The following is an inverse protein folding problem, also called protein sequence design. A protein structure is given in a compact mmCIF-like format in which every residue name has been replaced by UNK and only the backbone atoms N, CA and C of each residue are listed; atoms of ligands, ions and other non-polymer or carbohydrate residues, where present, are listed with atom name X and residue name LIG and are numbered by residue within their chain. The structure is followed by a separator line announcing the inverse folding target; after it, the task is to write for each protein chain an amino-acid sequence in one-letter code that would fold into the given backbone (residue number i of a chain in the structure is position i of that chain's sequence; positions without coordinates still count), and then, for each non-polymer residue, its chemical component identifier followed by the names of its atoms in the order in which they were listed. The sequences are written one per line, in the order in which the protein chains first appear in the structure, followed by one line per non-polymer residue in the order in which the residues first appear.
data_IF_239178985686
#
_entry.id   IF_239178985686
#
_cell.length_a   1.000
_cell.length_b   1.000
_cell.length_c   1.000
_cell.angle_alpha   90.00
_cell.angle_beta   90.00
_cell.angle_gamma   90.00
#
_symmetry.space_group_name_H-M   'P 1'
#
loop_
_entity.id
_entity.type
_entity.pdbx_description
1 polymer ?
#
# COMPACT_ATOMS: atom_id res chain seq x y z
N UNK A 1 -55.08 4.21 59.05
CA UNK A 1 -55.40 3.43 57.83
C UNK A 1 -54.49 4.05 57.14
N UNK A 2 -53.27 3.38 56.78
CA UNK A 2 -52.66 3.75 55.26
C UNK A 2 -52.35 2.43 54.50
N UNK A 3 -52.50 2.56 53.10
CA UNK A 3 -52.93 1.97 52.16
C UNK A 3 -51.92 2.39 51.26
N UNK A 4 -50.44 1.28 51.18
CA UNK A 4 -49.56 1.51 50.65
C UNK A 4 -49.64 0.66 49.32
N UNK A 5 -49.38 1.14 47.88
CA UNK A 5 -49.76 0.86 46.85
C UNK A 5 -48.26 0.33 46.43
N UNK A 6 -48.21 -1.12 46.22
CA UNK A 6 -47.25 -1.71 45.67
C UNK A 6 -47.68 -2.34 44.25
N UNK A 7 -46.66 -0.91 43.68
CA UNK A 7 -46.50 -1.18 41.90
C UNK A 7 -45.78 -2.14 41.97
N UNK A 8 -46.06 -2.64 41.19
CA UNK A 8 -45.84 -4.25 40.35
C UNK A 8 -44.64 -3.94 39.66
N UNK A 9 -43.75 -4.42 40.40
CA UNK A 9 -42.38 -4.36 38.87
C UNK A 9 -42.59 -5.10 37.94
N UNK A 10 -42.57 -5.01 36.72
CA UNK A 10 -42.18 -6.12 35.92
C UNK A 10 -40.94 -6.65 35.59
N UNK A 11 -40.64 -7.53 35.77
CA UNK A 11 -39.50 -8.28 35.62
C UNK A 11 -39.68 -8.87 34.15
N UNK A 12 -38.34 -8.41 32.96
CA UNK A 12 -37.71 -8.98 31.70
C UNK A 12 -38.13 -11.06 32.11
N UNK A 13 -38.98 -11.64 31.14
CA UNK A 13 -38.79 -12.76 30.78
C UNK A 13 -37.26 -13.38 30.55
N UNK A 14 -37.42 -14.75 30.89
CA UNK A 14 -35.93 -15.60 30.08
C UNK A 14 -36.10 -15.59 28.23
N UNK A 15 -37.12 -15.81 28.27
CA UNK A 15 -37.36 -15.82 26.43
C UNK A 15 -37.33 -14.68 25.97
N UNK A 16 -37.81 -13.51 26.60
CA UNK A 16 -37.08 -12.26 25.70
C UNK A 16 -35.88 -11.64 25.67
N UNK A 17 -35.04 -12.52 27.13
CA UNK A 17 -33.47 -12.21 26.97
C UNK A 17 -32.74 -13.01 25.72
N UNK A 18 -33.69 -14.59 25.89
CA UNK A 18 -33.20 -15.23 24.90
C UNK A 18 -33.37 -14.83 23.49
N UNK A 19 -34.22 -14.18 23.18
CA UNK A 19 -34.58 -13.74 21.46
C UNK A 19 -33.66 -12.81 21.08
N UNK A 20 -33.29 -11.91 22.26
CA UNK A 20 -32.39 -10.58 21.87
C UNK A 20 -31.05 -10.95 22.03
N UNK A 21 -30.25 -11.95 22.41
CA UNK A 21 -29.08 -12.90 22.28
C UNK A 21 -28.71 -13.32 21.04
N UNK A 22 -29.84 -14.39 20.48
CA UNK A 22 -30.12 -14.47 19.23
C UNK A 22 -30.19 -14.18 18.33
N UNK A 23 -30.86 -12.92 18.54
CA UNK A 23 -30.49 -11.50 17.01
C UNK A 23 -29.15 -10.91 16.97
N UNK A 24 -28.71 -10.52 18.57
CA UNK A 24 -27.24 -9.85 18.36
C UNK A 24 -26.60 -10.66 17.99
N UNK A 25 -26.66 -12.36 17.92
CA UNK A 25 -25.35 -12.76 17.75
C UNK A 25 -25.46 -13.15 15.65
N UNK A 26 -26.89 -13.15 15.49
CA UNK A 26 -26.80 -13.28 14.05
C UNK A 26 -26.42 -12.12 13.32
N UNK A 27 -26.49 -10.55 13.68
CA UNK A 27 -26.45 -9.40 13.45
C UNK A 27 -24.69 -9.53 13.87
N UNK A 28 -24.58 -9.58 14.46
CA UNK A 28 -23.03 -9.67 14.49
C UNK A 28 -22.29 -9.87 13.79
N UNK A 29 -22.68 -11.59 13.91
CA UNK A 29 -22.02 -12.90 12.55
C UNK A 29 -21.50 -11.81 10.91
N UNK A 30 -22.71 -10.87 10.51
CA UNK A 30 -22.88 -10.31 9.07
C UNK A 30 -22.08 -9.27 9.26
N UNK A 31 -22.02 -8.66 10.62
CA UNK A 31 -21.53 -7.29 10.91
C UNK A 31 -19.85 -7.43 10.36
N UNK A 32 -19.37 -8.49 11.35
CA UNK A 32 -17.73 -8.73 11.33
C UNK A 32 -17.17 -9.03 9.74
N UNK A 33 -18.12 -9.30 9.03
CA UNK A 33 -17.36 -9.94 7.76
C UNK A 33 -17.34 -8.34 6.73
N UNK A 34 -18.72 -7.53 7.08
CA UNK A 34 -18.99 -6.54 6.15
C UNK A 34 -17.47 -5.18 6.69
N UNK A 35 -17.19 -5.31 7.88
CA UNK A 35 -16.46 -4.15 8.32
C UNK A 35 -15.16 -4.58 7.90
N UNK A 36 -14.48 -5.60 8.01
CA UNK A 36 -13.38 -6.48 7.63
C UNK A 36 -13.07 -5.85 5.96
N UNK A 37 -14.48 -6.22 5.08
CA UNK A 37 -13.87 -5.67 3.42
C UNK A 37 -13.41 -4.01 3.39
N UNK A 38 -14.05 -3.34 4.14
CA UNK A 38 -14.42 -1.59 5.01
C UNK A 38 -12.49 -1.19 5.07
N UNK A 39 -12.14 -2.27 6.26
CA UNK A 39 -11.29 -2.18 6.07
C UNK A 39 -9.81 -2.23 5.61
N UNK A 40 -10.15 -3.28 4.50
CA UNK A 40 -9.05 -3.60 3.42
C UNK A 40 -9.19 -2.20 2.41
N UNK A 41 -10.55 -2.17 1.88
CA UNK A 41 -10.67 -0.95 1.01
C UNK A 41 -9.97 0.78 1.49
N UNK A 42 -10.17 0.57 2.36
CA UNK A 42 -9.40 2.17 3.52
C UNK A 42 -8.15 1.71 3.42
N UNK A 43 -7.63 0.72 4.22
CA UNK A 43 -6.06 0.57 3.43
C UNK A 43 -5.56 0.78 2.17
N UNK A 44 -6.31 -0.05 0.94
CA UNK A 44 -5.60 0.47 -0.56
C UNK A 44 -5.93 1.88 -0.47
N UNK A 45 -7.05 2.07 0.22
CA UNK A 45 -6.95 3.97 0.00
C UNK A 45 -5.48 4.43 0.09
N UNK A 46 -5.42 4.55 1.34
CA UNK A 46 -3.65 4.52 1.53
C UNK A 46 -2.95 4.63 0.82
N UNK A 47 -2.45 3.38 0.40
CA UNK A 47 -1.51 3.00 0.09
C UNK A 47 -1.45 3.80 -1.50
N UNK A 48 -2.60 3.72 -2.37
CA UNK A 48 -3.04 4.22 -3.52
C UNK A 48 -2.59 6.31 -3.38
N UNK A 49 -3.11 6.49 -2.26
CA UNK A 49 -2.41 7.86 -2.35
C UNK A 49 -0.76 8.30 -1.55
N UNK A 50 -0.35 6.89 -0.81
CA UNK A 50 0.51 7.04 -0.37
C UNK A 50 1.82 7.02 -1.84
N UNK A 51 1.47 6.20 -2.93
CA UNK A 51 2.41 5.93 -3.69
C UNK A 51 2.12 7.63 -4.57
N UNK A 52 0.73 7.91 -4.97
CA UNK A 52 1.02 9.26 -5.68
C UNK A 52 2.06 10.33 -4.93
N UNK A 53 2.46 10.67 -3.47
CA UNK A 53 2.79 11.30 -3.28
C UNK A 53 4.25 11.39 -3.14
N UNK A 54 4.61 9.59 -3.32
CA UNK A 54 5.89 9.63 -3.69
C UNK A 54 6.23 9.88 -5.34
N UNK A 55 5.64 9.45 -5.92
CA UNK A 55 5.77 9.88 -7.75
C UNK A 55 5.60 11.42 -7.41
N UNK A 56 5.47 11.92 -6.53
CA UNK A 56 4.76 13.35 -6.90
C UNK A 56 7.04 14.13 -6.26
N UNK A 57 7.05 13.41 -5.00
CA UNK A 57 8.20 13.59 -4.38
C UNK A 57 9.67 13.57 -5.57
N UNK A 58 9.23 11.60 -6.12
CA UNK A 58 10.30 11.61 -7.07
C UNK A 58 10.41 12.69 -8.89
N UNK A 59 9.32 13.37 -8.90
CA UNK A 59 8.86 14.51 -9.73
C UNK A 59 10.11 15.51 -9.39
N UNK A 60 9.67 15.78 -8.08
CA UNK A 60 10.43 17.12 -7.37
C UNK A 60 11.86 17.15 -7.26
N UNK A 61 12.60 15.36 -6.87
CA UNK A 61 13.54 15.34 -6.93
C UNK A 61 14.53 15.47 -8.05
N UNK A 62 13.43 14.91 -9.35
CA UNK A 62 14.22 15.06 -10.63
C UNK A 62 14.08 16.24 -11.05
N UNK A 63 13.30 17.00 -10.65
CA UNK A 63 13.14 18.85 -11.13
C UNK A 63 14.61 19.21 -10.73
N UNK A 64 14.88 19.41 -9.19
CA UNK A 64 16.12 19.76 -8.88
C UNK A 64 17.41 18.93 -8.97
N UNK A 65 17.30 17.54 -9.55
CA UNK A 65 18.92 16.93 -9.51
C UNK A 65 18.96 16.65 -10.91
N UNK A 66 17.96 16.76 -11.69
CA UNK A 66 18.60 16.25 -13.52
C UNK A 66 18.02 15.32 -13.42
N UNK A 67 18.03 14.25 -12.61
CA UNK A 67 17.70 12.31 -12.80
C UNK A 67 16.61 11.82 -11.06
N UNK A 68 15.93 10.85 -11.65
CA UNK A 68 15.20 10.13 -10.62
C UNK A 68 15.96 9.78 -9.55
N UNK A 69 15.80 9.70 -8.56
CA UNK A 69 16.52 8.65 -7.12
C UNK A 69 16.52 7.19 -7.34
N UNK A 70 17.98 7.35 -6.98
CA UNK A 70 18.55 5.38 -7.57
C UNK A 70 19.09 5.73 -8.37
N UNK A 71 20.75 5.14 -8.33
CA UNK A 71 21.16 4.89 -9.39
C UNK A 71 21.28 3.03 -10.32
N UNK A 72 20.69 3.67 -11.32
CA UNK A 72 20.77 2.15 -11.95
C UNK A 72 21.99 1.01 -11.69
N UNK A 73 21.91 0.12 -10.93
CA UNK A 73 22.73 -0.55 -10.16
C UNK A 73 24.35 -0.71 -9.46
N UNK A 74 24.19 0.66 -8.81
CA UNK A 74 25.34 1.25 -8.16
C UNK A 74 25.16 1.23 -6.44
N UNK A 75 24.44 1.78 -6.61
CA UNK A 75 23.66 1.64 -4.80
C UNK A 75 23.00 1.09 -4.49
N UNK A 76 23.08 -0.10 -3.08
CA UNK A 76 22.34 -0.94 -3.25
C UNK A 76 21.30 -1.17 -1.99
N UNK A 77 20.04 -0.63 -2.74
CA UNK A 77 18.86 -0.81 -2.51
C UNK A 77 17.78 -1.59 -2.95
N UNK A 78 18.47 -2.15 -4.63
CA UNK A 78 17.72 -3.80 -5.27
C UNK A 78 18.21 -4.79 -4.18
N UNK A 79 17.21 -5.30 -3.11
CA UNK A 79 17.80 -5.73 -2.38
C UNK A 79 18.08 -7.29 -3.43
N UNK A 80 18.78 -8.33 -2.85
CA UNK A 80 18.77 -9.40 -3.98
C UNK A 80 17.45 -10.07 -3.78
N UNK A 81 16.84 -10.32 -2.38
CA UNK A 81 15.95 -10.79 -1.59
C UNK A 81 14.10 -10.35 -2.10
N UNK A 82 14.57 -8.79 -2.94
CA UNK A 82 13.54 -8.27 -3.55
C UNK A 82 13.57 -8.27 -5.21
N UNK A 83 14.24 -9.19 -5.53
CA UNK A 83 14.16 -8.85 -7.40
C UNK A 83 15.06 -7.50 -7.76
N UNK A 84 15.76 -7.06 -6.99
CA UNK A 84 16.42 -5.73 -6.95
C UNK A 84 15.75 -4.43 -7.01
N UNK A 85 14.47 -4.91 -6.66
CA UNK A 85 13.73 -3.69 -6.16
C UNK A 85 13.91 -2.97 -5.16
N UNK A 86 14.01 -1.83 -4.81
CA UNK A 86 14.15 -0.76 -3.93
C UNK A 86 12.49 -0.98 -3.26
N UNK A 87 12.71 -1.36 -2.23
CA UNK A 87 11.04 -1.76 -1.73
C UNK A 87 11.26 -1.09 0.18
N UNK A 88 9.85 -1.05 1.00
CA UNK A 88 9.18 -0.47 1.48
C UNK A 88 9.56 -0.81 2.97
N UNK A 89 10.16 -2.33 2.48
CA UNK A 89 10.67 -2.81 3.96
C UNK A 89 11.84 -3.59 4.39
N UNK A 90 12.71 -3.37 3.28
CA UNK A 90 13.95 -3.47 3.38
C UNK A 90 15.00 -2.76 3.43
N UNK A 91 15.65 -2.70 4.72
CA UNK A 91 16.49 -1.40 5.04
C UNK A 91 17.40 -2.21 5.04
N UNK A 92 18.38 -2.32 4.09
CA UNK A 92 19.32 -3.43 3.70
C UNK A 92 20.70 -2.64 4.61
N UNK A 93 20.84 -1.51 4.61
CA UNK A 93 21.98 -0.91 5.56
C UNK A 93 21.65 -0.38 6.87
N UNK A 94 20.96 -0.30 7.27
CA UNK A 94 20.44 -0.43 8.45
C UNK A 94 20.05 0.89 9.13
N UNK A 95 20.36 2.21 8.00
CA UNK A 95 19.73 3.47 8.89
C UNK A 95 18.18 3.69 8.87
N UNK A 96 17.53 3.02 9.08
CA UNK A 96 16.02 3.24 9.04
C UNK A 96 15.13 3.89 8.21
N UNK A 97 16.04 3.96 6.86
CA UNK A 97 14.90 4.37 5.72
C UNK A 97 15.37 3.11 4.33
N UNK A 98 14.58 2.67 4.48
CA UNK A 98 14.11 1.33 3.71
C UNK A 98 13.86 1.37 2.05
N UNK A 99 13.59 2.48 1.65
CA UNK A 99 13.00 2.95 -0.05
C UNK A 99 13.21 4.06 -0.04
N UNK A 100 13.19 4.23 -1.50
CA UNK A 100 13.60 5.76 -1.92
C UNK A 100 14.16 6.72 -1.18
N UNK A 101 15.88 6.70 -0.31
CA UNK A 101 15.54 7.02 1.06
C UNK A 101 16.44 8.08 0.04
N UNK A 102 16.67 8.99 -0.92
CA UNK A 102 17.53 10.16 -1.38
C UNK A 102 16.14 11.14 -1.22
N UNK A 103 14.74 10.76 -1.21
CA UNK A 103 13.77 11.81 -1.00
C UNK A 103 13.19 11.99 0.39
N UNK A 104 14.04 11.15 1.28
CA UNK A 104 13.65 11.16 2.73
C UNK A 104 14.91 12.46 2.99
N UNK A 105 15.96 11.63 2.66
CA UNK A 105 17.29 12.17 3.13
C UNK A 105 17.61 14.05 2.68
N UNK A 106 17.20 14.08 1.44
CA UNK A 106 17.01 15.42 0.92
C UNK A 106 15.57 16.23 0.97
N UNK A 107 14.90 15.43 1.80
CA UNK A 107 13.89 16.38 2.77
C UNK A 107 12.44 16.26 1.50
N UNK A 108 12.23 15.61 0.39
CA UNK A 108 11.00 15.33 -0.58
C UNK A 108 9.65 14.88 0.55
N UNK A 109 10.30 14.23 1.22
CA UNK A 109 9.62 13.06 2.18
C UNK A 109 9.82 13.37 3.61
N UNK A 110 8.70 13.64 4.54
CA UNK A 110 8.88 13.74 6.41
C UNK A 110 9.59 12.17 6.81
N UNK A 111 8.89 11.20 6.01
CA UNK A 111 9.69 9.97 6.61
C UNK A 111 9.41 8.92 5.39
N UNK A 112 9.66 7.85 5.00
CA UNK A 112 9.94 6.57 4.70
C UNK A 112 8.59 5.86 4.62
N UNK A 113 7.69 6.16 3.80
CA UNK A 113 6.42 5.39 3.88
C UNK A 113 5.78 3.92 4.19
N UNK A 114 5.53 3.91 5.12
CA UNK A 114 5.07 1.95 5.82
C UNK A 114 3.67 2.22 5.46
N UNK A 115 3.38 0.58 5.11
CA UNK A 115 2.29 0.18 4.81
C UNK A 115 1.24 -0.12 5.55
N UNK A 116 0.02 0.48 5.96
CA UNK A 116 -1.15 0.46 7.04
C UNK A 116 -1.24 -1.11 7.28
N UNK A 117 -1.08 -2.23 6.40
CA UNK A 117 -1.38 -3.49 7.48
C UNK A 117 -0.14 -3.70 7.76
N UNK A 118 1.25 -3.45 7.59
CA UNK A 118 2.31 -3.96 8.02
C UNK A 118 1.81 -5.44 9.04
N UNK A 119 1.84 -6.56 7.72
CA UNK A 119 1.62 -7.48 8.67
C UNK A 119 2.57 -7.97 8.21
N UNK A 120 3.55 -9.32 9.12
CA UNK A 120 4.20 -9.56 8.91
C UNK A 120 4.68 -10.55 7.80
N UNK A 121 3.35 -11.16 7.25
CA UNK A 121 3.15 -12.09 6.43
C UNK A 121 3.32 -11.34 4.75
N UNK A 122 3.81 -10.10 4.58
CA UNK A 122 4.26 -9.77 3.05
C UNK A 122 5.58 -11.42 2.51
N UNK A 123 4.65 -11.99 2.03
CA UNK A 123 5.22 -14.00 1.40
C UNK A 123 6.81 -13.72 0.93
N UNK A 124 6.92 -12.36 0.31
CA UNK A 124 7.83 -12.24 0.10
C UNK A 124 9.28 -11.07 0.63
N UNK A 125 8.77 -10.92 2.07
CA UNK A 125 9.63 -9.93 2.88
C UNK A 125 10.25 -9.08 2.55
N UNK A 126 9.48 -8.27 0.87
CA UNK A 126 9.91 -6.69 0.84
C UNK A 126 9.17 -6.09 0.70
N UNK A 127 8.26 -6.15 1.29
CA UNK A 127 6.99 -4.95 1.85
C UNK A 127 6.24 -4.74 0.50
N UNK A 128 5.30 -3.79 0.87
CA UNK A 128 4.29 -3.66 -1.25
C UNK A 128 4.32 -2.80 -2.06
N UNK A 129 5.11 -1.77 -1.32
CA UNK A 129 5.39 -0.43 -2.14
C UNK A 129 6.99 -1.07 -3.14
N UNK A 130 6.66 -0.78 -4.37
CA UNK A 130 8.73 -1.56 -5.10
C UNK A 130 8.54 -0.25 -5.76
N UNK A 131 9.93 0.50 -5.71
CA UNK A 131 10.52 1.67 -6.82
C UNK A 131 12.04 1.02 -7.56
N UNK A 132 11.95 1.22 -8.90
CA UNK A 132 12.89 0.93 -9.58
C UNK A 132 13.00 2.17 -10.68
N UNK A 133 14.92 2.31 -10.88
CA UNK A 133 15.13 3.49 -11.91
C UNK A 133 15.95 2.58 -13.31
N UNK A 134 15.10 2.93 -14.49
CA UNK A 134 15.63 2.14 -15.24
C UNK A 134 16.56 3.40 -16.17
N UNK A 135 17.49 2.89 -16.85
CA UNK A 135 18.21 3.82 -18.08
C UNK A 135 17.24 4.11 -18.80
N UNK A 136 17.97 4.78 -19.78
CA UNK A 136 17.13 5.26 -21.22
C UNK A 136 17.40 3.68 -22.15
N UNK A 137 16.32 3.12 -22.55
CA UNK A 137 16.59 1.94 -23.56
C UNK A 137 16.16 0.47 -22.84
N UNK A 138 15.66 0.38 -21.44
CA UNK A 138 15.65 -0.90 -20.81
C UNK A 138 14.36 -1.31 -21.14
N UNK A 139 14.19 -2.45 -21.31
CA UNK A 139 13.45 -3.89 -22.11
C UNK A 139 12.78 -3.07 -22.88
N UNK A 140 13.60 -2.39 -24.09
CA UNK A 140 12.92 -1.90 -25.25
C UNK A 140 11.82 -0.69 -25.09
N UNK A 141 12.13 -0.38 -24.14
CA UNK A 141 11.34 1.13 -24.52
C UNK A 141 12.46 2.59 -24.70
N UNK A 142 11.70 3.55 -25.41
CA UNK A 142 12.08 4.55 -26.32
C UNK A 142 13.56 5.45 -25.44
N UNK A 143 14.48 5.16 -25.85
CA UNK A 143 16.02 5.09 -25.29
C UNK A 143 15.84 7.07 -25.26
N UNK A 144 15.42 7.33 -26.51
CA UNK A 144 15.19 9.07 -26.64
C UNK A 144 14.28 9.64 -25.81
N UNK A 145 13.18 9.25 -24.89
CA UNK A 145 12.72 9.95 -23.38
C UNK A 145 13.41 10.24 -22.59
N UNK A 146 14.73 9.30 -22.60
CA UNK A 146 15.89 8.89 -21.27
C UNK A 146 15.59 8.09 -20.58
N UNK A 147 16.37 7.87 -19.36
CA UNK A 147 15.62 7.21 -17.93
C UNK A 147 14.33 7.36 -17.23
N UNK A 148 13.72 6.43 -17.14
CA UNK A 148 12.44 6.05 -16.31
C UNK A 148 12.25 5.22 -14.94
N UNK A 149 11.47 5.94 -14.07
CA UNK A 149 11.52 4.95 -13.03
C UNK A 149 10.12 4.37 -13.35
N UNK A 150 9.67 3.38 -12.45
CA UNK A 150 8.53 2.22 -12.11
C UNK A 150 8.34 2.01 -10.67
N UNK A 151 7.32 2.53 -9.94
CA UNK A 151 6.85 2.40 -9.18
C UNK A 151 5.30 1.34 -9.27
N UNK A 152 5.58 0.46 -7.96
CA UNK A 152 4.34 -0.19 -8.07
C UNK A 152 4.03 -0.53 -6.60
N UNK A 153 2.51 -0.60 -6.34
CA UNK A 153 2.30 -1.73 -5.37
C UNK A 153 1.83 -2.97 -5.24
N UNK A 154 2.29 -4.24 -4.38
CA UNK A 154 1.90 -5.25 -4.31
C UNK A 154 0.58 -5.43 -3.44
N UNK A 155 0.35 -6.21 -3.47
CA UNK A 155 -0.71 -7.38 -2.56
C UNK A 155 -1.71 -6.14 -1.99
N UNK A 156 -2.66 -5.40 -3.12
CA UNK A 156 -4.02 -4.65 -2.95
C UNK A 156 -4.83 -5.52 -2.44
N UNK A 157 -5.40 -5.18 -1.35
CA UNK A 157 -6.12 -6.20 -0.24
C UNK A 157 -7.96 -6.56 -0.90
N UNK A 158 -8.37 -5.37 -1.06
CA UNK A 158 -9.73 -5.80 -1.92
C UNK A 158 -9.84 -5.46 -3.53
N UNK A 159 -8.68 -5.55 -3.95
CA UNK A 159 -8.41 -5.59 -5.86
C UNK A 159 -7.99 -6.88 -6.61
N UNK A 160 -8.15 -7.24 -7.24
CA UNK A 160 -7.60 -7.88 -7.80
C UNK A 160 -6.72 -7.94 -8.87
N UNK A 161 -5.70 -8.03 -9.19
CA UNK A 161 -4.33 -8.14 -10.16
C UNK A 161 -4.49 -7.92 -11.66
N UNK A 162 -4.52 -6.66 -12.44
CA UNK A 162 -4.40 -5.56 -11.71
C UNK A 162 -5.49 -4.83 -11.19
N UNK A 163 -5.83 -3.92 -10.47
CA UNK A 163 -6.61 -2.86 -9.45
C UNK A 163 -7.28 -1.81 -10.27
N UNK A 164 -7.97 -2.17 -10.11
CA UNK A 164 -9.14 -1.24 -11.12
C UNK A 164 -8.35 0.49 -11.35
N UNK A 165 -8.12 0.85 -12.18
CA UNK A 165 -7.60 1.99 -12.06
C UNK A 165 -6.00 2.41 -12.06
N UNK A 166 -5.28 0.99 -12.35
CA UNK A 166 -3.85 1.35 -12.19
C UNK A 166 -3.44 1.95 -13.87
N UNK A 167 -3.11 3.16 -13.30
CA UNK A 167 -2.60 3.59 -15.09
C UNK A 167 -1.28 2.23 -15.90
N UNK A 168 -0.82 2.03 -15.34
CA UNK A 168 -0.28 0.63 -16.32
C UNK A 168 1.27 1.39 -16.56
N UNK A 169 2.25 0.16 -16.97
CA UNK A 169 3.42 0.66 -17.24
C UNK A 169 3.97 -0.42 -18.02
N UNK A 170 4.22 -0.39 -19.28
CA UNK A 170 5.10 -1.56 -20.47
C UNK A 170 6.10 -0.85 -20.72
N UNK A 171 6.80 -1.66 -21.43
CA UNK A 171 7.70 -1.48 -22.56
C UNK A 171 7.66 -2.94 -23.37
N UNK A 172 8.21 -2.67 -24.84
CA UNK A 172 7.90 -4.15 -25.68
C UNK A 172 8.42 -5.28 -24.94
N UNK A 173 9.41 -5.48 -24.35
CA UNK A 173 10.08 -6.68 -23.79
C UNK A 173 9.23 -6.93 -22.21
N UNK A 174 8.99 -5.97 -21.61
CA UNK A 174 8.19 -6.14 -20.41
C UNK A 174 6.83 -5.72 -20.01
N UNK A 175 6.24 -6.14 -19.09
CA UNK A 175 4.65 -5.26 -18.96
C UNK A 175 4.64 -5.70 -17.28
N UNK A 176 4.79 -4.74 -16.24
CA UNK A 176 4.77 -4.50 -15.27
C UNK A 176 3.45 -5.10 -14.37
N UNK A 177 2.44 -4.87 -15.27
CA UNK A 177 0.52 -5.22 -15.09
C UNK A 177 0.59 -6.14 -14.54
N UNK A 178 1.40 -7.79 -14.79
CA UNK A 178 1.51 -8.56 -14.62
C UNK A 178 2.29 -9.02 -13.52
N UNK A 179 2.77 -7.89 -12.95
CA UNK A 179 4.15 -7.85 -11.53
C UNK A 179 3.04 -7.82 -10.55
N UNK A 180 2.71 -6.36 -10.91
CA UNK A 180 2.32 -5.30 -9.59
C UNK A 180 0.58 -5.41 -9.66
N UNK A 181 0.06 -5.35 -8.90
CA UNK A 181 -1.61 -5.25 -8.64
C UNK A 181 -1.44 -3.83 -8.88
N UNK A 182 -0.66 -2.96 -8.86
CA UNK A 182 -0.96 -1.03 -9.48
C UNK A 182 0.72 -0.52 -9.47
N UNK A 183 0.28 -0.31 -10.48
CA UNK A 183 1.48 0.47 -11.19
C UNK A 183 1.84 1.37 -12.51
N UNK A 184 2.47 2.61 -12.26
CA UNK A 184 2.78 3.56 -12.89
C UNK A 184 4.19 3.82 -13.42
N UNK A 185 4.81 4.20 -14.23
CA UNK A 185 6.04 4.87 -14.58
C UNK A 185 6.04 6.08 -15.10
N UNK A 186 7.17 6.80 -15.44
CA UNK A 186 7.10 7.76 -16.24
C UNK A 186 9.09 8.14 -16.60
N UNK A 187 8.48 8.41 -17.84
CA UNK A 187 10.08 8.81 -18.17
C UNK A 187 10.72 10.17 -18.34
N UNK A 188 11.96 10.56 -18.51
CA UNK A 188 12.01 11.72 -17.80
C UNK A 188 11.93 12.98 -18.54
N UNK A 189 11.61 12.66 -19.86
CA UNK A 189 11.29 13.64 -21.04
C UNK A 189 9.88 13.69 -20.93
#
# INVERSE_FOLDING_TARGET
MSIIHHTKTKGFTLIELLVVIVIIGLLAGIGIASFQGSLQKGRDSVRLSTVKEVKDAVIRYWVDNGNYPGTTHSYGEGSPNCGGWDSSREDTDGDGISWVDPLVTDGYLESAPRDPSLDSSSTTGCGNYDYYRYVAGSYGCDATRGDYFVIGIRDLEASARPAAGSPGWSCPDRNWQNEFDWVMGKFRK
#
